data_IF_882373222701
#
_entry.id   IF_882373222701
#
_cell.length_a   1.000
_cell.length_b   1.000
_cell.length_c   1.000
_cell.angle_alpha   90.00
_cell.angle_beta   90.00
_cell.angle_gamma   90.00
#
_symmetry.space_group_name_H-M   'P 1'
#
loop_
_entity.id
_entity.type
_entity.pdbx_description
1 polymer ?
#
# COMPACT_ATOMS: atom_id res chain seq x y z
N UNK A 1 11.39 -2.91 -1.53
CA UNK A 1 11.99 -3.25 -1.92
C UNK A 1 12.43 -3.95 -3.60
N UNK A 2 11.25 -4.97 -3.69
CA UNK A 2 11.48 -5.73 -4.71
C UNK A 2 11.45 -4.64 -5.87
N UNK A 3 10.55 -3.70 -5.62
CA UNK A 3 10.77 -2.77 -6.68
C UNK A 3 12.13 -2.18 -7.21
N UNK A 4 13.11 -1.77 -6.72
CA UNK A 4 14.33 -1.38 -6.85
C UNK A 4 15.23 -2.59 -7.58
N UNK A 5 15.04 -3.85 -7.77
CA UNK A 5 15.49 -4.44 -8.34
C UNK A 5 15.30 -4.44 -10.25
N UNK A 6 13.93 -4.32 -10.01
CA UNK A 6 13.23 -4.22 -11.17
C UNK A 6 13.27 -2.73 -11.78
N UNK A 7 13.65 -1.96 -11.20
CA UNK A 7 13.97 -0.28 -11.48
C UNK A 7 15.39 -0.22 -12.02
N UNK A 8 16.47 -1.04 -11.21
CA UNK A 8 17.30 -0.74 -12.09
C UNK A 8 17.64 -2.01 -12.89
N UNK A 9 16.93 -2.87 -13.12
CA UNK A 9 17.01 -3.72 -14.71
C UNK A 9 16.34 -3.07 -16.10
N UNK A 10 15.24 -1.83 -15.52
CA UNK A 10 14.47 -0.98 -16.51
C UNK A 10 15.63 0.09 -16.77
N UNK A 11 16.74 0.22 -15.89
CA UNK A 11 17.24 1.48 -16.35
C UNK A 11 18.99 0.92 -17.00
N UNK A 12 19.08 -0.36 -17.13
CA UNK A 12 19.80 -1.36 -17.90
C UNK A 12 21.12 -1.58 -17.07
N UNK A 13 20.81 -1.66 -15.98
CA UNK A 13 22.03 -1.91 -14.67
C UNK A 13 22.32 -3.14 -14.54
N UNK A 14 21.09 -3.81 -14.75
CA UNK A 14 21.14 -5.37 -14.44
C UNK A 14 21.08 -6.33 -15.48
N UNK A 15 21.06 -7.06 -15.47
CA UNK A 15 21.47 -8.05 -17.15
C UNK A 15 19.49 -9.15 -16.22
N UNK A 16 19.43 -9.74 -17.11
CA UNK A 16 18.05 -10.20 -16.81
C UNK A 16 17.93 -11.20 -16.07
N UNK A 17 18.82 -12.28 -16.23
CA UNK A 17 19.11 -13.09 -15.39
C UNK A 17 19.66 -13.07 -14.06
N UNK A 18 20.03 -11.90 -13.41
CA UNK A 18 19.85 -11.24 -12.53
C UNK A 18 19.17 -10.36 -11.34
N UNK A 19 18.07 -9.52 -12.23
CA UNK A 19 17.05 -8.93 -12.17
C UNK A 19 15.66 -10.29 -11.80
N UNK A 20 16.19 -11.11 -12.74
CA UNK A 20 14.74 -12.67 -12.13
C UNK A 20 15.52 -13.24 -10.71
N UNK A 21 16.76 -13.08 -10.89
CA UNK A 21 17.34 -14.45 -9.74
C UNK A 21 17.50 -13.62 -8.34
N UNK A 22 17.63 -11.95 -8.70
CA UNK A 22 17.05 -10.53 -6.80
C UNK A 22 15.68 -11.00 -6.88
N UNK A 23 14.95 -10.76 -7.92
CA UNK A 23 13.63 -11.19 -7.52
C UNK A 23 12.89 -12.05 -7.03
N UNK A 24 13.39 -13.27 -7.42
CA UNK A 24 13.10 -14.70 -6.54
C UNK A 24 13.98 -14.67 -5.50
N UNK A 25 14.89 -14.25 -5.13
CA UNK A 25 15.70 -14.11 -3.96
C UNK A 25 15.23 -13.25 -3.23
N UNK A 26 14.45 -12.05 -2.97
CA UNK A 26 13.73 -11.44 -2.34
C UNK A 26 12.34 -12.56 -2.18
N UNK A 27 11.59 -13.05 -3.07
CA UNK A 27 10.61 -14.34 -3.16
C UNK A 27 11.15 -15.40 -2.38
N UNK A 28 12.45 -15.45 -2.39
CA UNK A 28 13.32 -16.99 -2.21
C UNK A 28 12.92 -17.34 -0.63
N UNK A 29 12.40 -17.09 0.90
CA UNK A 29 12.19 -17.55 1.42
C UNK A 29 10.83 -18.47 1.63
N UNK A 30 10.59 -18.51 0.31
CA UNK A 30 9.91 -19.59 0.24
C UNK A 30 10.03 -20.87 -0.83
N UNK A 31 11.06 -20.42 -1.56
CA UNK A 31 11.71 -21.50 -2.74
C UNK A 31 12.88 -22.13 -2.21
N UNK A 32 13.76 -21.49 -1.51
CA UNK A 32 15.10 -22.57 -0.67
C UNK A 32 14.88 -23.86 -0.14
N UNK A 33 13.13 -23.76 0.74
CA UNK A 33 12.99 -24.66 1.47
C UNK A 33 11.91 -25.04 0.73
N UNK A 34 11.15 -24.74 -0.17
CA UNK A 34 9.67 -24.99 -0.44
C UNK A 34 8.68 -25.30 0.83
N UNK A 35 8.87 -24.47 1.87
CA UNK A 35 7.94 -24.71 2.94
C UNK A 35 7.52 -22.88 3.39
N UNK A 36 6.78 -22.46 3.12
CA UNK A 36 5.96 -21.08 3.24
C UNK A 36 4.64 -21.35 5.01
N UNK A 37 5.11 -20.22 5.79
CA UNK A 37 4.02 -19.89 6.87
C UNK A 37 3.72 -18.77 6.81
N UNK A 38 2.54 -18.96 7.71
CA UNK A 38 1.71 -17.31 7.52
C UNK A 38 2.72 -16.91 9.15
N UNK A 39 2.23 -15.64 9.54
CA UNK A 39 2.85 -14.72 10.97
C UNK A 39 1.86 -15.82 11.88
N UNK A 40 2.87 -16.05 12.84
CA UNK A 40 2.17 -17.03 13.78
C UNK A 40 1.01 -16.50 14.50
N UNK A 41 0.70 -14.68 14.58
CA UNK A 41 0.16 -14.02 15.33
C UNK A 41 -1.12 -13.53 14.57
N UNK A 42 -1.03 -14.13 13.19
CA UNK A 42 -2.03 -13.25 12.32
C UNK A 42 -3.40 -14.37 12.20
N UNK A 43 -4.75 -13.89 12.26
CA UNK A 43 -5.42 -14.38 12.96
C UNK A 43 -6.04 -15.95 12.03
N UNK A 44 -6.42 -17.15 13.03
CA UNK A 44 -6.77 -18.46 12.10
C UNK A 44 -5.19 -18.24 11.05
N UNK A 45 -4.33 -18.49 11.35
CA UNK A 45 -3.25 -18.63 10.40
C UNK A 45 -3.45 -18.09 9.16
N UNK A 46 -4.05 -16.65 8.82
CA UNK A 46 -4.28 -15.98 7.81
C UNK A 46 -3.22 -15.31 7.09
N UNK A 47 -3.21 -15.21 5.66
CA UNK A 47 -2.46 -13.93 4.92
C UNK A 47 -2.80 -12.48 5.34
N UNK A 48 -1.69 -11.73 4.87
CA UNK A 48 -2.26 -10.37 5.49
C UNK A 48 -2.55 -9.52 3.91
N UNK A 49 -3.82 -9.03 3.74
CA UNK A 49 -4.25 -8.40 2.22
C UNK A 49 -3.02 -7.70 1.75
N UNK A 50 -2.26 -6.44 2.11
CA UNK A 50 -1.57 -6.08 1.87
C UNK A 50 -0.08 -6.80 1.65
N UNK A 51 0.22 -7.90 2.46
CA UNK A 51 1.36 -8.78 1.68
C UNK A 51 0.65 -9.84 0.19
N UNK A 52 -0.24 -10.53 0.02
CA UNK A 52 -0.53 -11.25 -1.29
C UNK A 52 -1.10 -10.02 -2.49
N UNK A 53 -1.43 -8.75 -1.61
CA UNK A 53 -1.88 -7.57 -2.59
C UNK A 53 -0.82 -7.18 -3.42
N UNK A 54 0.12 -6.97 -3.05
CA UNK A 54 0.91 -5.89 -3.29
C UNK A 54 2.24 -6.67 -4.33
N UNK A 55 1.87 -7.88 -4.67
CA UNK A 55 3.30 -8.75 -5.90
C UNK A 55 2.30 -8.34 -7.27
N UNK A 56 1.33 -7.80 -7.02
CA UNK A 56 0.89 -7.95 -9.16
C UNK A 56 1.67 -6.93 -10.07
N UNK A 57 2.30 -6.29 -9.27
CA UNK A 57 3.24 -5.11 -10.31
C UNK A 57 4.65 -6.13 -10.62
N UNK A 58 5.35 -6.94 -9.89
CA UNK A 58 6.24 -7.77 -9.73
C UNK A 58 6.06 -8.91 -10.94
N UNK A 59 5.30 -9.65 -10.53
CA UNK A 59 4.73 -10.89 -11.36
C UNK A 59 4.70 -10.36 -12.43
N UNK A 60 3.46 -9.22 -12.91
CA UNK A 60 2.95 -8.82 -14.46
C UNK A 60 4.44 -8.48 -14.92
N UNK A 61 5.68 -7.81 -14.80
CA UNK A 61 6.86 -7.59 -15.63
C UNK A 61 7.77 -8.84 -15.47
N UNK A 62 7.49 -9.55 -14.21
CA UNK A 62 8.46 -10.73 -14.13
C UNK A 62 7.79 -11.70 -15.77
N UNK A 63 6.67 -11.78 -15.62
CA UNK A 63 6.34 -12.53 -16.89
C UNK A 63 6.40 -12.16 -17.99
N UNK A 64 6.37 -10.81 -18.01
CA UNK A 64 6.41 -10.03 -19.45
C UNK A 64 7.89 -10.07 -19.67
N UNK A 65 9.23 -10.11 -18.63
CA UNK A 65 10.49 -10.39 -18.82
C UNK A 65 11.33 -11.82 -19.66
N UNK A 66 10.45 -12.67 -18.14
CA UNK A 66 11.13 -14.15 -18.61
C UNK A 66 10.31 -14.88 -19.37
N UNK A 67 8.92 -14.12 -19.96
CA UNK A 67 8.28 -15.16 -21.37
C UNK A 67 7.16 -16.24 -20.88
N UNK A 68 7.20 -16.43 -19.39
CA UNK A 68 6.66 -17.27 -18.46
C UNK A 68 5.75 -16.64 -17.94
N UNK A 69 4.25 -17.00 -18.52
CA UNK A 69 3.04 -16.82 -17.53
C UNK A 69 3.15 -17.58 -16.25
N UNK A 70 3.39 -17.91 -15.99
CA UNK A 70 3.32 -18.71 -14.50
C UNK A 70 2.81 -17.53 -13.23
N UNK A 71 3.50 -16.51 -13.44
CA UNK A 71 3.70 -15.55 -12.11
C UNK A 71 2.79 -14.33 -12.67
N UNK A 72 2.70 -13.81 -13.96
CA UNK A 72 0.95 -13.39 -14.15
C UNK A 72 -0.25 -14.31 -13.50
N UNK A 73 -0.27 -15.32 -14.45
CA UNK A 73 -0.99 -16.87 -13.48
C UNK A 73 -1.64 -16.53 -12.74
N UNK A 74 -0.62 -16.32 -11.29
CA UNK A 74 -0.89 -16.66 -9.75
C UNK A 74 -1.05 -15.51 -9.59
N UNK A 75 -1.08 -14.04 -9.32
CA UNK A 75 -1.28 -12.39 -9.28
C UNK A 75 -2.93 -12.69 -10.01
N UNK A 76 -2.92 -12.80 -10.64
CA UNK A 76 -4.57 -13.04 -11.08
C UNK A 76 -5.36 -14.06 -10.81
N UNK A 77 -5.01 -14.84 -10.24
CA UNK A 77 -5.30 -15.89 -9.41
C UNK A 77 -6.06 -15.43 -8.00
N UNK A 78 -5.26 -14.42 -7.73
CA UNK A 78 -5.59 -13.77 -6.31
C UNK A 78 -6.57 -12.96 -6.02
N UNK A 79 -6.46 -12.17 -7.22
CA UNK A 79 -7.94 -11.61 -7.80
C UNK A 79 -9.39 -12.18 -8.28
N UNK A 80 -9.68 -13.44 -9.39
CA UNK A 80 -9.81 -14.62 -9.34
C UNK A 80 -10.73 -14.95 -7.52
N UNK A 81 -10.02 -15.01 -6.95
CA UNK A 81 -10.43 -15.51 -5.04
C UNK A 81 -11.00 -14.32 -4.46
N UNK A 82 -10.39 -13.31 -4.62
CA UNK A 82 -10.73 -11.97 -4.15
C UNK A 82 -12.29 -11.44 -4.95
N UNK A 83 -12.47 -11.73 -6.04
CA UNK A 83 -13.63 -11.53 -6.44
C UNK A 83 -15.11 -12.19 -6.41
N UNK A 84 -14.56 -13.50 -6.17
CA UNK A 84 -15.43 -14.30 -5.27
C UNK A 84 -16.11 -14.39 -4.00
N UNK A 85 -15.16 -13.60 -3.15
CA UNK A 85 -15.45 -13.82 -1.75
C UNK A 85 -16.83 -12.38 -1.53
N UNK A 86 -17.51 -12.99 -1.03
CA UNK A 86 -18.77 -11.67 -0.29
C UNK A 86 -17.90 -10.47 0.63
N UNK A 87 -17.42 -9.03 -0.03
CA UNK A 87 -16.94 -8.45 1.18
C UNK A 87 -17.95 -7.56 1.92
N UNK A 88 -17.70 -7.88 3.74
CA UNK A 88 -18.40 -7.14 4.42
C UNK A 88 -18.82 -5.47 4.07
N UNK A 89 -20.07 -5.00 4.02
CA UNK A 89 -20.06 -3.89 3.62
C UNK A 89 -19.36 -3.28 2.57
N UNK A 90 -18.91 -3.97 1.63
CA UNK A 90 -18.08 -3.79 0.06
C UNK A 90 -16.82 -3.18 0.81
N UNK A 91 -16.75 -3.64 1.90
CA UNK A 91 -14.75 -3.50 2.33
C UNK A 91 -13.90 -4.78 2.20
N UNK A 92 -12.82 -4.83 2.50
CA UNK A 92 -11.64 -5.86 2.01
C UNK A 92 -11.28 -6.03 3.91
N UNK A 93 -11.23 -7.28 4.51
CA UNK A 93 -10.66 -7.50 5.35
C UNK A 93 -9.13 -7.82 4.98
N UNK A 94 -8.48 -7.56 6.13
CA UNK A 94 -7.04 -7.77 5.67
C UNK A 94 -6.97 -9.36 6.18
N UNK A 95 -7.58 -9.94 6.67
CA UNK A 95 -6.78 -11.26 6.98
C UNK A 95 -7.87 -12.38 6.03
N UNK A 96 -7.04 -13.12 5.08
CA UNK A 96 -7.37 -14.33 4.08
C UNK A 96 -7.12 -15.31 4.97
N UNK A 97 -7.38 -16.23 4.93
CA UNK A 97 -7.12 -17.87 5.10
C UNK A 97 -6.89 -18.37 4.18
N UNK A 98 -5.44 -18.72 3.86
CA UNK A 98 -5.26 -19.42 2.55
C UNK A 98 -5.94 -20.78 2.35
N UNK A 99 -6.01 -21.77 3.67
CA UNK A 99 -6.58 -23.02 3.44
C UNK A 99 -8.42 -23.20 3.01
N UNK A 100 -8.94 -22.20 3.68
CA UNK A 100 -10.24 -22.65 3.50
C UNK A 100 -10.35 -21.08 2.59
N UNK A 101 -9.92 -20.61 1.91
CA UNK A 101 -10.06 -19.32 0.77
C UNK A 101 -11.34 -18.46 1.23
N UNK A 102 -11.08 -18.36 3.06
CA UNK A 102 -12.26 -17.00 2.90
C UNK A 102 -11.83 -16.56 4.19
N UNK A 103 -12.66 -15.05 4.57
CA UNK A 103 -12.24 -14.13 5.32
C UNK A 103 -11.98 -14.64 6.49
N UNK A 104 -11.27 -13.95 6.93
CA UNK A 104 -10.75 -14.26 8.64
C UNK A 104 -11.83 -12.95 9.63
N UNK A 105 -11.09 -12.89 10.53
CA UNK A 105 -11.48 -11.05 11.01
C UNK A 105 -11.65 -10.45 10.49
N UNK A 106 -12.78 -9.46 10.16
CA UNK A 106 -13.53 -8.58 9.28
C UNK A 106 -12.52 -7.09 9.72
N UNK A 107 -11.33 -7.33 10.30
CA UNK A 107 -10.88 -5.98 10.38
C UNK A 107 -10.09 -5.78 9.17
N UNK A 108 -10.74 -3.96 9.11
CA UNK A 108 -10.17 -3.82 7.72
C UNK A 108 -9.54 -2.58 8.23
N UNK A 109 -8.17 -2.15 7.43
CA UNK A 109 -7.59 -0.96 7.16
C UNK A 109 -6.74 -0.11 6.07
N UNK A 110 -6.91 1.14 5.94
CA UNK A 110 -6.53 1.41 4.57
C UNK A 110 -4.82 1.98 5.24
N UNK A 111 -4.66 1.66 6.27
CA UNK A 111 -3.33 2.14 7.07
C UNK A 111 -2.76 0.67 6.72
N UNK A 112 -1.59 0.25 7.88
CA UNK A 112 -1.07 -1.14 7.80
C UNK A 112 -1.95 -2.42 7.85
N UNK A 113 -1.52 -3.28 6.87
CA UNK A 113 -1.94 -4.44 6.63
C UNK A 113 -2.83 -4.38 5.71
N UNK A 114 -3.58 -3.48 5.07
CA UNK A 114 -4.07 -3.18 3.84
C UNK A 114 -4.00 -2.16 2.90
N UNK A 115 -3.34 -1.57 3.29
CA UNK A 115 -2.47 0.16 2.69
C UNK A 115 -2.16 -0.45 0.89
N UNK A 116 -1.37 -1.01 0.89
CA UNK A 116 -1.20 -0.94 -0.31
C UNK A 116 -1.50 -1.63 -1.27
N UNK A 117 -2.49 -2.67 -0.88
CA UNK A 117 -3.46 -3.64 -1.64
C UNK A 117 -4.15 -2.33 -2.49
N UNK A 118 -4.64 -1.71 -1.91
CA UNK A 118 -5.36 -0.51 -2.75
C UNK A 118 -4.70 0.37 -3.91
N UNK A 119 -3.56 0.40 -3.32
CA UNK A 119 -2.50 1.28 -3.74
C UNK A 119 -2.07 0.51 -5.25
N UNK A 120 -1.78 -0.58 -5.42
CA UNK A 120 -1.41 -1.92 -6.44
C UNK A 120 -2.68 -2.36 -7.51
N UNK A 121 -3.79 -2.05 -6.74
CA UNK A 121 -5.06 -2.23 -8.22
C UNK A 121 -5.42 -0.82 -8.77
N UNK A 122 -4.93 0.80 -8.28
CA UNK A 122 -4.74 1.70 -9.33
C UNK A 122 -3.28 1.26 -9.97
N UNK A 123 -2.57 1.00 -9.49
CA UNK A 123 -1.15 1.13 -10.34
C UNK A 123 -1.44 0.04 -10.94
N UNK A 124 -1.80 -0.78 -11.08
CA UNK A 124 -2.17 -2.37 -11.76
C UNK A 124 -2.80 -1.40 -13.23
N UNK A 125 -3.45 -1.11 -13.09
CA UNK A 125 -4.39 -0.55 -14.26
C UNK A 125 -3.49 0.68 -14.81
N UNK A 126 -3.06 1.94 -14.42
CA UNK A 126 -2.32 2.23 -14.93
C UNK A 126 -1.14 1.68 -15.60
N UNK A 127 -0.57 0.73 -14.87
CA UNK A 127 0.89 -0.20 -15.78
C UNK A 127 0.25 -0.96 -16.92
N UNK A 128 -0.61 -1.38 -16.88
CA UNK A 128 -1.61 -2.22 -18.14
C UNK A 128 -1.91 -0.99 -19.42
N UNK A 129 -1.45 0.03 -19.54
CA UNK A 129 -1.35 1.23 -20.29
C UNK A 129 -3.64 1.12 -20.55
N UNK A 130 -3.58 1.34 -19.18
CA UNK A 130 -5.64 1.64 -18.64
C UNK A 130 -6.20 0.52 -19.18
N UNK A 131 -5.31 -1.08 -19.87
CA UNK A 131 -6.71 -2.49 -20.36
C UNK A 131 -7.05 -3.22 -18.97
N UNK A 132 -6.46 -3.06 -18.05
CA UNK A 132 -6.75 -3.71 -16.65
C UNK A 132 -8.51 -3.45 -16.05
N UNK A 133 -9.32 -3.48 -16.77
CA UNK A 133 -10.60 -2.71 -16.47
C UNK A 133 -10.77 -3.29 -15.26
N UNK A 134 -10.60 -4.63 -14.69
CA UNK A 134 -10.59 -4.81 -13.34
C UNK A 134 -10.39 -4.70 -11.84
N UNK A 135 -9.04 -4.28 -12.20
CA UNK A 135 -8.12 -3.45 -11.47
C UNK A 135 -8.89 -1.82 -11.44
N UNK A 136 -9.35 -1.54 -12.15
CA UNK A 136 -9.91 0.02 -12.24
C UNK A 136 -11.56 -0.30 -11.21
N UNK A 137 -12.20 -1.39 -11.92
CA UNK A 137 -13.25 -1.40 -11.15
C UNK A 137 -12.93 -1.60 -9.64
N UNK A 138 -12.47 -2.49 -9.11
CA UNK A 138 -12.16 -3.12 -7.66
C UNK A 138 -11.30 -1.41 -6.57
N UNK A 139 -10.39 -1.22 -7.22
CA UNK A 139 -9.96 0.33 -7.03
C UNK A 139 -11.64 1.42 -6.90
N UNK A 140 -12.03 1.50 -7.79
CA UNK A 140 -13.05 2.73 -7.32
C UNK A 140 -14.30 2.26 -6.67
N UNK A 141 -14.58 0.85 -6.48
CA UNK A 141 -15.81 -0.05 -5.44
C UNK A 141 -15.69 0.42 -4.21
N UNK A 142 -13.46 -0.18 -3.95
CA UNK A 142 -12.77 0.12 -2.55
C UNK A 142 -13.42 1.79 -2.45
N UNK A 143 -13.08 2.45 -3.16
CA UNK A 143 -12.52 3.69 -2.84
C UNK A 143 -14.04 4.33 -2.42
N UNK A 144 -15.21 3.80 -3.24
CA UNK A 144 -16.55 4.10 -3.29
C UNK A 144 -17.05 3.81 -1.44
N UNK A 145 -16.96 3.05 -1.39
CA UNK A 145 -17.57 2.16 -0.18
C UNK A 145 -17.04 3.08 1.36
N UNK A 146 -15.29 2.99 1.05
CA UNK A 146 -14.40 4.07 2.05
C UNK A 146 -14.85 5.28 1.91
N UNK A 147 -15.51 6.11 0.99
CA UNK A 147 -16.29 7.30 0.97
C UNK A 147 -17.38 7.41 1.61
N UNK A 148 -18.04 6.31 2.31
CA UNK A 148 -19.24 6.24 2.90
C UNK A 148 -18.84 6.73 4.25
N UNK A 149 -19.48 7.56 5.50
CA UNK A 149 -19.36 8.42 6.05
C UNK A 149 -20.10 7.37 7.75
N UNK A 150 -19.46 6.93 8.59
CA UNK A 150 -19.90 6.59 9.97
C UNK A 150 -19.79 8.17 10.51
N UNK A 151 -20.87 9.19 10.13
CA UNK A 151 -21.39 10.14 11.24
C UNK A 151 -19.94 11.35 11.51
N UNK A 152 -18.98 12.10 10.90
CA UNK A 152 -18.38 13.29 10.59
C UNK A 152 -17.84 13.35 8.86
N UNK A 153 -18.23 14.50 8.46
CA UNK A 153 -18.06 14.99 6.86
C UNK A 153 -16.79 15.51 7.21
N UNK A 154 -16.06 15.25 6.41
CA UNK A 154 -15.57 15.97 4.96
C UNK A 154 -15.54 15.45 3.73
N UNK A 155 -15.41 16.25 2.66
CA UNK A 155 -15.95 15.73 1.12
C UNK A 155 -14.57 15.13 0.60
N UNK A 156 -14.57 13.59 0.23
CA UNK A 156 -13.68 12.94 -0.36
C UNK A 156 -12.63 12.45 0.65
N UNK A 157 -12.33 11.07 1.47
CA UNK A 157 -11.95 11.03 2.26
C UNK A 157 -10.49 10.19 2.00
N UNK A 158 -10.15 10.04 0.47
CA UNK A 158 -8.89 9.75 -0.54
C UNK A 158 -7.93 10.86 0.11
N UNK A 159 -8.08 12.09 -0.56
CA UNK A 159 -7.72 12.96 -0.69
C UNK A 159 -7.21 13.58 0.61
N UNK A 160 -8.47 13.35 1.86
CA UNK A 160 -8.34 13.59 3.14
C UNK A 160 -7.48 12.87 3.72
N UNK A 161 -6.91 11.43 3.50
CA UNK A 161 -5.95 10.84 3.99
C UNK A 161 -4.67 11.04 4.01
N UNK A 162 -4.43 11.43 2.69
CA UNK A 162 -3.35 12.12 2.05
C UNK A 162 -2.86 13.51 2.16
N UNK A 163 -3.44 14.17 2.52
CA UNK A 163 -3.52 15.70 2.80
C UNK A 163 -3.66 15.85 4.31
N UNK A 164 -3.93 15.06 4.76
CA UNK A 164 -4.26 14.82 6.89
C UNK A 164 -2.63 15.33 7.24
N UNK A 165 -1.91 14.84 6.61
CA UNK A 165 -0.34 14.91 7.18
C UNK A 165 0.36 16.32 6.94
N UNK A 166 -0.21 17.38 5.72
CA UNK A 166 0.04 18.60 6.35
C UNK A 166 -0.50 19.28 7.56
N UNK A 167 -2.13 19.12 7.97
CA UNK A 167 -2.53 19.17 8.76
C UNK A 167 -2.12 19.00 10.15
N UNK A 168 -1.31 17.40 10.35
CA UNK A 168 -0.47 17.08 11.21
C UNK A 168 0.58 18.02 11.50
N UNK A 169 0.99 18.00 10.37
CA UNK A 169 2.46 18.56 10.46
C UNK A 169 2.41 19.83 10.88
N UNK A 170 1.49 20.69 10.16
CA UNK A 170 1.17 22.26 10.60
C UNK A 170 0.77 22.64 12.41
N UNK A 171 0.03 21.31 12.71
CA UNK A 171 -0.47 21.25 14.29
C UNK A 171 0.55 20.64 15.76
N UNK A 172 1.99 19.56 14.89
CA UNK A 172 2.24 19.08 15.61
C UNK A 172 3.24 19.97 16.31
N UNK A 173 2.94 20.55 17.73
CA UNK A 173 3.94 21.10 18.95
C UNK A 173 4.86 19.78 18.91
N UNK A 174 5.28 18.67 18.14
CA UNK A 174 6.65 17.85 18.09
C UNK A 174 7.51 18.65 17.47
N UNK A 175 8.69 18.77 19.00
CA UNK A 175 10.10 19.25 18.62
C UNK A 175 10.83 19.06 17.33
N UNK A 176 10.29 18.12 16.50
CA UNK A 176 11.21 17.20 15.33
C UNK A 176 10.24 17.58 14.27
N UNK A 177 8.80 18.47 14.25
CA UNK A 177 8.23 18.79 13.17
C UNK A 177 7.93 17.43 11.97
N UNK A 178 8.03 16.09 12.66
CA UNK A 178 7.84 15.08 11.69
C UNK A 178 7.05 14.38 12.56
N UNK A 179 5.66 13.73 11.51
CA UNK A 179 4.51 12.80 11.78
C UNK A 179 4.71 11.70 12.91
N UNK A 180 4.13 11.83 13.82
CA UNK A 180 4.39 10.25 14.34
C UNK A 180 3.33 9.07 13.54
N UNK A 181 3.62 7.28 14.07
CA UNK A 181 3.26 6.87 13.64
C UNK A 181 1.58 6.47 13.51
N UNK A 182 0.94 7.15 14.43
CA UNK A 182 -0.61 7.16 14.30
C UNK A 182 -1.03 8.44 15.10
N UNK A 183 -1.96 8.79 14.79
CA UNK A 183 -2.60 10.19 15.53
C UNK A 183 -4.14 9.99 15.51
N UNK A 184 -4.48 10.92 16.61
CA UNK A 184 -6.12 10.43 16.34
C UNK A 184 -6.79 11.94 16.36
N UNK A 185 -8.28 11.63 16.28
CA UNK A 185 -9.33 12.97 16.46
C UNK A 185 -9.96 12.67 17.56
N UNK A 186 -10.32 12.16 18.69
CA UNK A 186 -10.74 12.07 19.67
C UNK A 186 -10.84 12.53 20.74
N UNK A 187 -11.91 13.07 21.34
CA UNK A 187 -11.05 13.53 22.86
C UNK A 187 -10.73 14.61 22.96
N UNK A 188 -10.79 15.47 21.86
CA UNK A 188 -10.49 16.91 21.83
C UNK A 188 -9.09 16.72 21.22
N UNK A 189 -8.67 16.39 21.02
CA UNK A 189 -7.02 16.19 20.33
C UNK A 189 -7.36 15.94 18.78
N UNK A 190 -6.88 17.15 17.84
CA UNK A 190 -6.61 16.63 16.74
C UNK A 190 -5.24 16.61 15.98
N UNK A 191 -5.12 14.86 15.43
CA UNK A 191 -3.91 15.06 14.64
C UNK A 191 -2.49 14.94 15.24
N UNK A 192 -2.96 14.20 16.70
CA UNK A 192 -1.76 14.31 17.62
C UNK A 192 -1.73 12.58 18.25
N UNK A 193 -0.40 11.99 18.45
CA UNK A 193 -0.36 11.04 18.93
C UNK A 193 -0.43 10.93 20.59
N UNK A 194 -1.56 10.25 21.07
CA UNK A 194 -2.08 10.49 22.38
C UNK A 194 -1.03 9.35 23.15
N UNK A 195 -0.71 8.23 22.88
CA UNK A 195 -0.09 7.25 23.04
C UNK A 195 1.75 7.08 23.00
N UNK A 196 2.11 6.89 23.73
CA UNK A 196 3.66 7.12 23.64
C UNK A 196 4.62 6.45 23.09
N UNK A 197 3.57 5.05 22.83
CA UNK A 197 3.85 4.02 21.65
C UNK A 197 3.92 4.43 20.40
N UNK A 198 3.14 5.01 20.11
CA UNK A 198 2.79 5.63 18.66
C UNK A 198 3.26 6.86 18.29
N UNK A 199 4.55 7.77 19.13
CA UNK A 199 4.95 9.26 18.99
C UNK A 199 6.36 8.80 17.90
N UNK A 200 6.32 7.40 17.73
CA UNK A 200 7.80 7.37 16.62
C UNK A 200 7.97 8.17 15.61
N UNK A 201 9.03 8.33 14.92
CA UNK A 201 8.97 8.12 13.59
C UNK A 201 10.36 7.50 12.85
N UNK A 202 10.19 6.85 11.82
CA UNK A 202 10.89 5.93 11.11
C UNK A 202 11.41 6.29 10.15
N UNK A 203 11.72 7.45 9.44
CA UNK A 203 12.03 7.94 8.12
C UNK A 203 11.29 7.48 6.69
N UNK A 204 9.57 7.43 7.42
CA UNK A 204 8.38 6.70 6.81
C UNK A 204 8.30 7.72 5.21
N UNK A 205 8.95 7.27 4.33
CA UNK A 205 8.62 8.14 2.83
C UNK A 205 6.88 8.48 2.66
N UNK A 206 5.60 8.00 2.68
CA UNK A 206 4.38 8.10 2.65
C UNK A 206 3.83 9.16 2.14
N UNK A 207 4.56 10.25 3.71
CA UNK A 207 3.48 12.06 3.11
C UNK A 207 4.47 12.51 1.91
N UNK A 208 6.25 12.19 1.68
CA UNK A 208 6.64 12.83 0.62
C UNK A 208 6.52 12.29 -0.43
N UNK A 209 6.13 10.94 -0.61
CA UNK A 209 5.61 10.67 -1.80
C UNK A 209 4.29 11.19 -2.27
N UNK A 210 3.23 11.29 -1.23
CA UNK A 210 2.10 12.39 -1.49
C UNK A 210 2.50 13.53 -2.33
N UNK A 211 2.67 14.29 -1.78
CA UNK A 211 3.56 15.80 -1.79
C UNK A 211 4.39 16.09 -3.29
N UNK A 212 5.01 14.99 -3.65
CA UNK A 212 5.22 14.57 -5.08
C UNK A 212 4.55 13.95 -5.69
N UNK A 213 3.41 13.46 -5.59
CA UNK A 213 2.18 13.44 -6.80
C UNK A 213 1.36 14.68 -6.98
N UNK A 214 0.72 15.63 -5.51
CA UNK A 214 0.30 16.40 -5.81
C UNK A 214 1.09 17.44 -6.57
N UNK A 215 2.36 17.62 -6.58
CA UNK A 215 3.02 18.24 -7.24
C UNK A 215 2.96 18.55 -8.73
N UNK A 216 2.98 17.13 -8.84
CA UNK A 216 3.21 16.37 -10.46
C UNK A 216 1.66 16.81 -11.47
N UNK A 217 0.94 17.00 -10.54
CA UNK A 217 -0.33 16.47 -10.94
C UNK A 217 -0.91 18.43 -10.76
N UNK A 218 -0.65 19.13 -9.88
CA UNK A 218 -1.17 20.89 -10.15
C UNK A 218 -0.29 21.23 -9.71
N UNK A 219 1.04 21.08 -10.15
CA UNK A 219 2.39 22.78 -10.15
C UNK A 219 2.33 23.11 -8.94
N UNK A 220 1.36 23.26 -7.91
CA UNK A 220 1.23 24.01 -6.92
C UNK A 220 2.47 24.18 -5.64
N UNK A 221 3.24 25.87 -5.88
CA UNK A 221 4.53 25.54 -5.12
C UNK A 221 4.70 25.26 -3.84
N UNK A 222 3.32 24.81 -3.04
CA UNK A 222 3.29 24.99 -1.74
C UNK A 222 3.66 23.14 -1.53
N UNK A 223 3.58 22.55 -2.06
CA UNK A 223 4.63 20.99 -2.44
C UNK A 223 5.51 21.06 -2.37
N UNK A 224 6.50 21.72 -2.78
CA UNK A 224 7.89 21.65 -2.57
C UNK A 224 8.19 22.51 -1.54
N UNK A 225 7.51 23.15 -1.16
CA UNK A 225 7.72 24.32 0.04
C UNK A 225 7.74 23.15 1.01
N UNK A 226 6.38 22.32 1.52
CA UNK A 226 6.58 21.34 2.21
C UNK A 226 7.25 20.16 2.27
N UNK A 227 7.31 20.10 1.12
CA UNK A 227 8.63 19.05 1.30
C UNK A 227 9.84 18.82 1.56
N UNK A 228 10.16 20.39 0.99
CA UNK A 228 11.38 21.42 1.65
C UNK A 228 11.63 21.36 3.19
N UNK A 229 10.81 21.91 3.80
CA UNK A 229 10.55 21.74 5.42
C UNK A 229 10.74 20.61 5.98
N UNK A 230 10.39 19.46 5.50
CA UNK A 230 10.25 17.84 5.82
C UNK A 230 12.29 17.37 5.96
N UNK A 231 13.05 18.27 4.55
CA UNK A 231 14.27 17.93 4.35
C UNK A 231 14.95 18.51 5.58
N UNK A 232 14.56 20.31 5.73
CA UNK A 232 15.56 20.72 6.81
C UNK A 232 15.41 20.33 8.05
N UNK A 233 14.39 19.13 8.34
CA UNK A 233 14.22 18.80 9.50
C UNK A 233 14.69 17.78 9.81
N UNK A 234 15.44 16.53 8.83
CA UNK A 234 16.60 15.66 8.81
C UNK A 234 17.70 15.60 8.84
N UNK A 235 17.96 17.09 8.65
CA UNK A 235 19.30 17.42 8.63
C UNK A 235 19.84 18.32 9.96
#
# INVERSE_FOLDING_TARGET
>A
MSDAALSSFCCGDMNLENGIRLMCVFLCLLFLSGIGRNWPWASGGSSILAEFGTLHLEFMHLSHLSGNPIFAEKVMNIRTVLNKLEKPEGLYPNYLNPSSGQWGQHHVSVGGLGDSFYEYLLKAWLMSDKTDIEAKKMYFDAVQENSQPPSFQPPSKWLWYFINTWWVFSKSELIMKLGPEAFRFDGGVEAIATRQNEKYYILRPEVIETYMYMWRLTHDPKYRTWAWEAVEVMF
#
